data_IF_510539351956
#
_entry.id   IF_510539351956
#
_cell.length_a   1.000
_cell.length_b   1.000
_cell.length_c   1.000
_cell.angle_alpha   90.00
_cell.angle_beta   90.00
_cell.angle_gamma   90.00
#
_symmetry.space_group_name_H-M   'P 1'
#
loop_
_entity.id
_entity.type
_entity.pdbx_description
1 polymer ?
#
# COMPACT_ATOMS: atom_id res chain seq x y z
N UNK A 1 69.12 5.59 -22.18
CA UNK A 1 68.32 4.48 -21.41
C UNK A 1 66.79 5.11 -21.36
N UNK A 2 66.00 5.37 -22.36
CA UNK A 2 64.79 5.96 -21.68
C UNK A 2 64.14 5.06 -21.29
N UNK A 3 64.14 5.56 -19.78
CA UNK A 3 62.82 4.78 -19.31
C UNK A 3 61.11 5.24 -19.54
N UNK A 4 60.37 4.60 -20.04
CA UNK A 4 58.94 4.93 -19.97
C UNK A 4 58.50 4.66 -19.18
N UNK A 5 57.96 5.75 -18.48
CA UNK A 5 57.08 5.65 -17.07
C UNK A 5 56.03 5.54 -17.40
N UNK A 6 55.38 4.23 -17.47
CA UNK A 6 53.79 3.66 -18.48
C UNK A 6 53.33 4.22 -16.54
N UNK A 7 52.58 5.36 -16.63
CA UNK A 7 51.30 5.72 -15.68
C UNK A 7 50.09 5.06 -15.34
N UNK A 8 49.92 4.00 -14.99
CA UNK A 8 48.40 3.66 -15.13
C UNK A 8 47.67 4.07 -14.01
N UNK A 9 46.75 4.75 -15.13
CA UNK A 9 45.50 5.54 -14.29
C UNK A 9 44.52 4.56 -13.94
N UNK A 10 44.44 4.60 -12.61
CA UNK A 10 43.55 3.54 -11.92
C UNK A 10 42.33 4.44 -12.01
N UNK A 11 41.60 4.37 -13.14
CA UNK A 11 40.11 4.58 -12.56
C UNK A 11 39.05 4.25 -11.51
N UNK A 12 38.80 4.59 -10.77
CA UNK A 12 38.13 4.57 -9.60
C UNK A 12 36.84 4.42 -9.90
N UNK A 13 35.96 3.52 -10.60
CA UNK A 13 34.87 3.77 -10.94
C UNK A 13 33.80 3.53 -9.81
N UNK A 14 33.43 4.62 -8.91
CA UNK A 14 32.48 4.99 -7.92
C UNK A 14 30.85 4.44 -8.52
N UNK A 15 30.39 3.22 -8.04
CA UNK A 15 29.34 2.45 -8.91
C UNK A 15 28.24 3.38 -7.18
N UNK A 16 27.57 4.61 -7.53
CA UNK A 16 26.66 4.91 -6.80
C UNK A 16 25.20 3.86 -7.38
N UNK A 17 24.78 2.89 -6.36
CA UNK A 17 23.65 2.12 -6.32
C UNK A 17 22.70 3.01 -5.44
N UNK A 18 22.25 3.53 -6.19
CA UNK A 18 20.99 4.42 -6.03
C UNK A 18 19.77 3.38 -5.82
N UNK A 19 19.20 3.02 -4.53
CA UNK A 19 18.32 2.17 -4.24
C UNK A 19 17.09 2.87 -4.92
N UNK A 20 16.06 1.57 -5.69
CA UNK A 20 15.09 2.66 -6.56
C UNK A 20 14.21 3.07 -5.02
N UNK A 21 13.33 4.13 -5.17
CA UNK A 21 12.23 4.54 -4.76
C UNK A 21 11.55 3.50 -4.58
N UNK A 22 10.64 3.39 -3.66
CA UNK A 22 9.75 2.47 -3.75
C UNK A 22 8.18 2.84 -4.65
N UNK A 23 7.36 2.15 -5.91
CA UNK A 23 7.04 2.14 -6.72
C UNK A 23 5.88 2.40 -5.92
N UNK A 24 5.14 3.16 -5.88
CA UNK A 24 3.63 3.38 -6.23
C UNK A 24 2.52 2.30 -6.77
N UNK A 25 2.04 1.73 -6.25
CA UNK A 25 1.15 0.37 -6.75
C UNK A 25 -0.56 0.73 -6.58
N UNK A 26 -1.29 0.39 -7.28
CA UNK A 26 -3.06 0.41 -6.89
C UNK A 26 -3.52 -1.07 -7.05
N UNK A 27 -4.23 -1.06 -5.62
CA UNK A 27 -4.53 -2.14 -4.68
C UNK A 27 -5.60 -2.03 -5.11
N UNK A 28 -6.70 -2.79 -5.28
CA UNK A 28 -7.93 -3.20 -4.70
C UNK A 28 -8.77 -4.23 -4.30
N UNK A 29 -9.17 -3.82 -3.46
CA UNK A 29 -9.79 -4.82 -2.58
C UNK A 29 -10.88 -3.91 -1.73
N UNK A 30 -11.34 -4.66 -0.47
CA UNK A 30 -11.99 -4.85 0.70
C UNK A 30 -11.31 -3.57 1.78
N UNK A 31 -11.52 -2.46 2.10
CA UNK A 31 -11.05 -1.45 3.00
C UNK A 31 -12.05 -1.43 4.19
N UNK A 32 -11.19 -2.02 5.50
CA UNK A 32 -11.79 -2.60 6.47
C UNK A 32 -11.53 -1.23 7.44
N UNK A 33 -12.32 -1.07 8.13
CA UNK A 33 -12.13 -0.21 9.47
C UNK A 33 -13.01 -0.46 10.66
N UNK A 34 -12.54 -1.52 11.33
CA UNK A 34 -13.49 -2.41 12.35
C UNK A 34 -13.69 -1.93 13.71
N UNK A 35 -12.74 -0.87 14.03
CA UNK A 35 -12.34 -0.04 15.55
C UNK A 35 -11.79 1.06 15.11
N UNK A 36 -11.98 2.26 15.89
CA UNK A 36 -11.14 2.94 15.81
C UNK A 36 -9.65 2.42 15.32
N UNK A 37 -9.09 3.62 14.70
CA UNK A 37 -7.88 3.43 13.88
C UNK A 37 -7.20 2.62 13.65
N UNK A 38 -8.01 1.17 13.48
CA UNK A 38 -7.50 -0.21 13.17
C UNK A 38 -8.42 -0.30 11.15
N UNK A 39 -7.19 -0.25 10.76
CA UNK A 39 -7.57 -0.37 9.19
C UNK A 39 -6.72 -1.66 8.27
N UNK A 40 -7.27 -1.94 7.53
CA UNK A 40 -6.91 -2.99 6.68
C UNK A 40 -7.38 -3.02 5.11
N UNK A 41 -6.74 -3.24 4.16
CA UNK A 41 -7.12 -3.74 3.11
C UNK A 41 -6.92 -5.01 2.36
N UNK A 42 -8.20 -5.76 2.37
CA UNK A 42 -7.62 -7.13 1.76
C UNK A 42 -8.13 -7.18 0.12
N UNK A 43 -7.11 -7.70 -0.23
CA UNK A 43 -7.17 -7.98 -2.04
C UNK A 43 -6.59 -9.15 -2.27
N UNK A 44 -6.40 -9.56 -3.35
CA UNK A 44 -6.10 -10.68 -4.03
C UNK A 44 -4.86 -11.51 -3.33
N UNK A 45 -3.81 -10.93 -2.21
CA UNK A 45 -2.73 -11.12 -2.29
C UNK A 45 -2.99 -11.37 -0.81
N UNK A 46 -3.83 -11.45 0.24
CA UNK A 46 -4.26 -10.90 1.43
C UNK A 46 -4.65 -9.65 2.02
N UNK A 47 -4.48 -9.92 2.89
CA UNK A 47 -4.82 -8.61 4.31
C UNK A 47 -2.98 -7.70 4.36
N UNK A 48 -3.49 -6.36 4.33
CA UNK A 48 -2.36 -5.62 4.18
C UNK A 48 -2.81 -4.19 5.57
N UNK A 49 -1.76 -4.65 6.53
CA UNK A 49 -2.53 -3.14 7.08
C UNK A 49 -1.77 -1.86 7.60
N UNK A 50 -3.10 -0.79 7.57
CA UNK A 50 -3.06 0.20 7.48
C UNK A 50 -2.10 0.86 8.40
N UNK A 51 -3.02 0.61 9.54
CA UNK A 51 -3.35 0.78 10.74
C UNK A 51 -3.85 0.43 12.23
N UNK A 52 -2.59 0.53 13.12
CA UNK A 52 -3.75 -0.40 14.88
C UNK A 52 -3.74 0.87 15.73
N UNK A 53 -4.80 0.66 16.36
CA UNK A 53 -4.63 1.62 17.29
C UNK A 53 -3.41 1.33 18.45
N UNK A 54 -3.30 2.25 18.80
CA UNK A 54 -2.17 2.64 19.71
C UNK A 54 -0.67 2.24 19.27
N UNK A 55 -0.55 1.66 18.02
CA UNK A 55 0.58 0.85 17.13
C UNK A 55 0.82 1.49 15.40
N UNK A 56 1.04 0.93 15.12
CA UNK A 56 1.39 1.09 13.59
C UNK A 56 0.45 1.79 12.38
N UNK A 57 0.78 2.78 12.27
CA UNK A 57 0.26 3.66 11.19
C UNK A 57 0.76 4.49 10.18
N UNK A 58 0.17 4.26 8.51
CA UNK A 58 1.02 4.21 7.55
C UNK A 58 1.09 5.62 7.03
N UNK A 59 1.73 6.64 6.44
CA UNK A 59 1.92 7.57 6.27
C UNK A 59 0.23 8.07 4.90
N UNK A 60 0.11 9.12 5.18
CA UNK A 60 -1.26 9.65 3.89
C UNK A 60 -2.47 8.96 4.75
N UNK A 61 -2.96 8.82 5.62
CA UNK A 61 -3.68 8.30 6.17
C UNK A 61 -4.94 9.31 5.92
N UNK A 62 -4.89 10.54 5.76
CA UNK A 62 -5.78 11.80 4.97
C UNK A 62 -6.13 11.49 3.86
N UNK A 63 -5.43 10.23 2.85
CA UNK A 63 -5.52 10.22 1.37
C UNK A 63 -6.60 8.95 1.67
N UNK A 64 -7.12 8.37 2.56
CA UNK A 64 -8.21 7.74 2.80
C UNK A 64 -9.71 7.91 1.80
N UNK A 65 -10.00 6.96 0.52
CA UNK A 65 -11.06 7.63 0.23
C UNK A 65 -12.13 7.44 1.02
N UNK A 66 -13.54 8.50 1.10
CA UNK A 66 -14.67 8.57 1.84
C UNK A 66 -15.52 7.71 1.00
N UNK A 67 -16.23 6.82 1.65
CA UNK A 67 -17.53 6.33 1.47
C UNK A 67 -19.03 6.62 0.89
N UNK A 68 -19.41 6.42 -0.27
CA UNK A 68 -20.39 6.48 0.13
C UNK A 68 -21.84 5.65 0.93
N UNK A 69 -22.77 6.38 1.66
CA UNK A 69 -23.64 5.01 2.80
C UNK A 69 -24.36 3.87 1.65
N UNK A 70 -24.49 4.45 1.05
CA UNK A 70 -25.57 3.43 0.19
C UNK A 70 -24.26 2.10 -0.17
N UNK A 71 -23.20 2.31 -0.56
CA UNK A 71 -21.51 1.40 -0.66
C UNK A 71 -21.21 0.82 0.30
N UNK A 72 -21.35 1.05 1.72
CA UNK A 72 -20.61 1.04 3.08
C UNK A 72 -21.20 0.12 4.25
N UNK A 73 -21.05 -1.23 4.21
CA UNK A 73 -21.44 -2.03 5.14
C UNK A 73 -21.22 -1.57 6.90
N UNK A 74 -21.86 -1.27 7.61
CA UNK A 74 -21.62 -1.13 8.87
C UNK A 74 -21.89 -2.51 9.51
N UNK A 75 -20.41 -2.43 10.88
CA UNK A 75 -20.45 -3.96 11.19
C UNK A 75 -20.45 -3.71 12.82
N UNK A 76 -20.12 -2.26 13.48
CA UNK A 76 -19.85 -1.63 14.97
C UNK A 76 -20.48 -0.45 14.36
N UNK A 77 -21.38 -0.20 14.96
CA UNK A 77 -21.77 1.79 14.91
C UNK A 77 -21.65 1.78 13.61
N UNK A 78 -20.37 3.35 13.40
CA UNK A 78 -20.50 3.43 11.93
C UNK A 78 -19.12 3.18 11.38
N UNK A 79 -18.31 2.04 12.07
CA UNK A 79 -17.33 1.29 11.74
C UNK A 79 -17.75 -0.36 10.57
N UNK A 80 -16.90 -0.52 9.60
CA UNK A 80 -17.18 -1.19 8.95
C UNK A 80 -16.03 -1.51 7.63
N UNK A 81 -17.04 -1.66 6.86
CA UNK A 81 -16.31 -2.05 5.19
C UNK A 81 -16.67 -1.32 3.93
N UNK A 82 -15.75 -0.98 3.16
CA UNK A 82 -16.64 -0.93 1.84
C UNK A 82 -15.42 -1.56 0.85
N UNK A 83 -15.96 -1.14 -0.49
CA UNK A 83 -14.62 -1.83 -1.63
C UNK A 83 -14.13 -0.46 -2.35
N UNK A 84 -12.78 -0.35 -2.87
CA UNK A 84 -12.06 0.54 -2.70
C UNK A 84 -10.74 -0.15 -3.67
N UNK A 85 -10.35 1.15 -4.44
CA UNK A 85 -8.83 0.98 -5.21
C UNK A 85 -8.10 2.27 -4.51
N UNK A 86 -6.66 1.94 -4.05
CA UNK A 86 -5.92 3.11 -3.33
C UNK A 86 -4.50 2.58 -3.92
N UNK A 87 -4.27 3.89 -4.33
CA UNK A 87 -2.69 4.21 -4.85
C UNK A 87 -1.69 4.06 -3.59
N UNK A 88 -0.51 3.35 -3.43
CA UNK A 88 0.15 2.89 -2.79
C UNK A 88 1.14 2.44 -2.10
N UNK A 89 2.57 2.53 -1.32
CA UNK A 89 3.35 2.13 -0.99
C UNK A 89 3.26 0.61 -0.23
N UNK A 90 3.51 -0.31 -0.92
CA UNK A 90 3.84 -1.34 0.52
C UNK A 90 4.77 -2.32 0.92
N UNK A 91 4.69 -2.14 2.22
CA UNK A 91 5.77 -3.00 2.51
C UNK A 91 5.51 -4.42 2.81
N UNK A 92 5.88 -5.42 1.69
CA UNK A 92 5.40 -7.02 1.58
C UNK A 92 6.15 -7.86 2.90
N UNK A 93 7.45 -7.06 3.13
CA UNK A 93 8.13 -8.24 3.94
C UNK A 93 7.25 -8.27 5.28
N UNK A 94 6.33 -7.07 5.73
CA UNK A 94 5.60 -6.85 7.17
C UNK A 94 3.90 -7.40 6.83
N UNK A 95 3.63 -7.30 5.51
CA UNK A 95 2.24 -7.29 5.06
C UNK A 95 1.33 -6.02 5.08
N UNK A 96 2.44 -5.05 5.16
CA UNK A 96 1.92 -3.53 5.37
C UNK A 96 1.58 -2.36 4.09
N UNK A 97 1.01 -1.78 4.35
CA UNK A 97 0.71 -0.20 3.65
C UNK A 97 1.76 1.10 3.90
N UNK A 98 2.55 1.06 3.66
CA UNK A 98 3.61 2.10 4.58
C UNK A 98 3.23 3.44 3.96
N UNK A 99 2.40 3.55 2.51
CA UNK A 99 2.31 5.09 2.06
C UNK A 99 0.85 5.02 1.70
N UNK A 100 0.09 5.78 1.54
CA UNK A 100 -1.14 6.01 1.28
C UNK A 100 -1.27 7.23 0.02
N UNK A 101 -0.98 7.24 -0.90
CA UNK A 101 -1.26 8.24 -2.25
C UNK A 101 -2.29 9.31 -2.59
N UNK A 102 -3.68 8.06 -2.11
CA UNK A 102 -5.01 8.33 -2.78
C UNK A 102 -5.65 6.94 -3.52
N UNK A 103 -7.05 7.21 -3.70
CA UNK A 103 -7.52 6.23 -3.84
C UNK A 103 -9.00 6.73 -4.14
N UNK A 104 -10.24 5.20 -4.62
CA UNK A 104 -11.39 6.15 -5.30
C UNK A 104 -12.10 4.73 -4.00
N UNK A 105 -13.24 5.22 -3.40
CA UNK A 105 -14.36 4.32 -3.11
C UNK A 105 -15.18 3.74 -4.28
N UNK A 106 -15.35 2.25 -5.02
CA UNK A 106 -16.13 1.53 -5.41
C UNK A 106 -17.60 0.62 -4.91
N UNK A 107 -18.57 0.85 -5.89
CA UNK A 107 -19.56 -0.20 -5.23
C UNK A 107 -19.66 -0.94 -5.27
N UNK A 108 -19.86 -1.66 -3.77
CA UNK A 108 -19.71 -3.02 -2.99
C UNK A 108 -19.90 -3.87 -4.29
N UNK A 109 -20.60 -4.29 -5.12
CA UNK A 109 -20.66 -5.27 -5.80
C UNK A 109 -19.39 -5.63 -7.00
N UNK A 110 -18.57 -4.23 -6.91
CA UNK A 110 -16.73 -4.72 -7.55
C UNK A 110 -16.39 -5.72 -6.89
N UNK A 111 -16.38 -5.39 -5.66
CA UNK A 111 -15.53 -6.69 -4.46
C UNK A 111 -15.94 -7.87 -4.53
N UNK A 112 -17.09 -7.50 -4.41
CA UNK A 112 -18.30 -9.14 -4.54
C UNK A 112 -18.34 -9.95 -5.56
N UNK A 113 -17.83 -9.05 -7.03
CA UNK A 113 -18.52 -10.05 -8.08
C UNK A 113 -16.78 -10.25 -8.62
N UNK A 114 -15.52 -9.62 -7.69
CA UNK A 114 -13.96 -10.15 -8.24
C UNK A 114 -13.63 -11.19 -7.30
N UNK A 115 -13.50 -12.50 -8.58
CA UNK A 115 -13.52 -13.15 -7.60
C UNK A 115 -12.01 -14.22 -7.06
N UNK A 116 -10.87 -13.34 -7.47
CA UNK A 116 -9.83 -12.84 -6.75
C UNK A 116 -9.69 -11.96 -5.61
N UNK A 117 -10.76 -11.54 -4.95
CA UNK A 117 -11.06 -11.04 -4.09
C UNK A 117 -11.69 -11.73 -3.10
N UNK A 118 -11.28 -12.14 -1.28
CA UNK A 118 -11.60 -13.07 -0.63
C UNK A 118 -13.11 -12.10 -0.35
N UNK A 119 -14.00 -13.33 -0.47
CA UNK A 119 -15.41 -13.40 0.18
C UNK A 119 -15.32 -12.39 1.18
N UNK A 120 -16.19 -11.35 2.07
CA UNK A 120 -16.43 -10.70 3.41
C UNK A 120 -17.35 -11.62 3.93
N UNK A 121 -17.08 -12.25 5.01
CA UNK A 121 -18.36 -13.00 5.93
C UNK A 121 -18.65 -12.22 6.98
#
# INVERSE_FOLDING_TARGET
MKQNLVISAIISSLFIVALPAKAVETRCGWLINPTPANWYLVDKDGRWTISLQGGYQAKGMDNLPTYNEKEYVKTNGYYGYGCACMNVVTDSARSRISEIRGGESLPLSTCREDPNVPPMR
#
